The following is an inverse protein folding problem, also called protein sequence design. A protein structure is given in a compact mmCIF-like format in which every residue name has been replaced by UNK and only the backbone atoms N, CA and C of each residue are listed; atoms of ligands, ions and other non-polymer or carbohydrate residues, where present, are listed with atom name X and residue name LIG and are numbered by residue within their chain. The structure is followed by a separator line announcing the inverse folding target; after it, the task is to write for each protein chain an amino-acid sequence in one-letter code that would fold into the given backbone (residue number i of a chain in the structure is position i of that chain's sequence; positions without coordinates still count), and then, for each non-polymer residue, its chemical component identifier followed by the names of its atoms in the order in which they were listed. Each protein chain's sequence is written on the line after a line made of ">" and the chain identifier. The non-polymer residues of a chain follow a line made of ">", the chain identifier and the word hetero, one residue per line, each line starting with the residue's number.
data_IF_527980242985
#
_entry.id   IF_527980242985
#
_cell.length_a   1.000
_cell.length_b   1.000
_cell.length_c   1.000
_cell.angle_alpha   90.00
_cell.angle_beta   90.00
_cell.angle_gamma   90.00
#
_symmetry.space_group_name_H-M   'P 1'
#
loop_
_entity.id
_entity.type
_entity.pdbx_description
1 polymer ?
#
# COMPACT_ATOMS: atom_id res chain seq x y z
N UNK A 1 19.13 3.82 14.14
CA UNK A 1 18.62 5.56 13.49
C UNK A 1 17.75 4.26 12.06
N UNK A 2 16.94 4.34 11.90
CA UNK A 2 16.32 3.53 11.28
C UNK A 2 16.54 4.34 9.65
N UNK A 3 17.00 3.98 8.53
CA UNK A 3 17.11 5.16 7.65
C UNK A 3 15.64 5.01 6.43
N UNK A 4 15.39 5.92 6.21
CA UNK A 4 14.30 6.65 5.23
C UNK A 4 14.91 5.80 4.07
N UNK A 5 13.90 3.98 4.16
CA UNK A 5 13.80 3.91 3.11
C UNK A 5 12.70 3.35 2.25
N UNK A 6 12.57 4.24 1.33
CA UNK A 6 11.45 3.83 -0.04
C UNK A 6 11.59 3.46 -0.55
N UNK A 7 10.81 2.42 -0.21
CA UNK A 7 10.92 0.78 -1.31
C UNK A 7 10.05 1.02 -2.47
N UNK A 8 10.48 0.61 -3.67
CA UNK A 8 10.01 0.41 -4.67
C UNK A 8 9.72 -1.00 -5.37
N UNK A 9 8.95 -1.50 -5.34
CA UNK A 9 9.38 -2.65 -5.68
C UNK A 9 8.19 -2.74 -7.22
N UNK A 10 8.72 -3.61 -8.14
CA UNK A 10 8.10 -4.67 -9.17
C UNK A 10 7.32 -6.05 -9.15
N UNK A 11 6.19 -6.62 -9.66
CA UNK A 11 5.80 -7.30 -10.39
C UNK A 11 6.08 -7.39 -12.01
N UNK A 12 7.20 -8.77 -12.11
CA UNK A 12 6.85 -9.51 -13.65
C UNK A 12 6.40 -10.70 -13.87
N UNK A 13 5.86 -10.90 -15.07
CA UNK A 13 5.84 -11.65 -15.84
C UNK A 13 6.47 -12.12 -16.70
N UNK A 14 6.53 -13.10 -16.88
CA UNK A 14 7.66 -13.43 -18.73
C UNK A 14 8.39 -12.38 -18.13
N UNK A 15 9.30 -12.16 -17.41
CA UNK A 15 9.91 -10.86 -17.92
C UNK A 15 9.62 -9.46 -18.02
N UNK A 16 8.24 -9.41 -18.44
CA UNK A 16 7.80 -8.40 -18.44
C UNK A 16 6.99 -7.46 -16.96
N UNK A 17 7.56 -6.33 -17.23
CA UNK A 17 6.42 -5.73 -15.99
C UNK A 17 5.28 -5.85 -15.76
N UNK A 18 4.80 -6.15 -14.86
CA UNK A 18 3.30 -6.67 -14.93
C UNK A 18 2.22 -5.36 -14.18
N UNK A 19 3.42 -4.85 -12.80
CA UNK A 19 3.19 -3.86 -11.99
C UNK A 19 4.20 -3.18 -10.99
N UNK A 20 4.05 -2.29 -10.41
CA UNK A 20 4.42 -1.88 -9.51
C UNK A 20 4.15 -1.77 -7.86
N UNK A 21 4.54 -1.28 -6.74
CA UNK A 21 4.43 -0.85 -6.10
C UNK A 21 5.33 0.52 -5.02
N UNK A 22 4.80 1.36 -4.27
CA UNK A 22 5.83 2.02 -3.84
C UNK A 22 5.44 2.07 -2.97
N UNK A 23 6.01 2.09 -1.32
CA UNK A 23 6.02 2.49 0.07
C UNK A 23 6.99 3.28 0.59
N UNK A 24 6.99 4.83 1.40
CA UNK A 24 7.38 5.62 1.53
C UNK A 24 7.42 5.68 2.92
N UNK A 25 8.22 5.84 3.56
CA UNK A 25 7.79 6.95 4.98
C UNK A 25 7.61 7.97 5.00
N UNK A 26 6.37 8.71 6.19
CA UNK A 26 6.09 10.00 5.85
C UNK A 26 7.02 10.72 6.81
N UNK A 27 6.92 12.02 5.88
CA UNK A 27 8.15 12.86 7.07
C UNK A 27 7.84 13.02 8.54
N UNK A 28 6.43 13.15 9.14
CA UNK A 28 5.94 13.12 10.42
C UNK A 28 5.95 11.46 11.03
N UNK A 29 6.66 10.57 10.34
CA UNK A 29 6.53 9.30 11.48
C UNK A 29 7.02 8.04 10.49
N UNK A 30 8.40 8.06 11.22
CA UNK A 30 9.59 7.61 10.07
C UNK A 30 9.10 5.52 10.50
N UNK A 31 8.44 5.20 11.39
CA UNK A 31 8.63 3.83 11.64
C UNK A 31 7.35 3.57 10.77
N UNK A 32 6.26 4.68 10.29
CA UNK A 32 5.14 4.26 9.46
C UNK A 32 5.27 4.31 8.28
N UNK A 33 4.68 3.14 7.23
CA UNK A 33 4.89 3.36 5.81
C UNK A 33 3.22 3.86 5.36
N UNK A 34 3.55 4.93 4.16
CA UNK A 34 2.93 4.50 3.39
C UNK A 34 2.91 4.40 2.06
N UNK A 35 1.05 4.04 1.39
CA UNK A 35 1.30 3.14 0.09
C UNK A 35 1.23 4.77 -1.39
N UNK A 36 1.84 5.26 -1.71
CA UNK A 36 2.31 6.04 -2.38
C UNK A 36 1.50 5.75 -3.91
N UNK A 37 1.80 4.10 -4.53
CA UNK A 37 1.02 3.69 -5.80
C UNK A 37 1.61 2.53 -5.61
N UNK A 38 0.26 1.76 -6.09
CA UNK A 38 0.11 0.45 -6.25
C UNK A 38 -0.31 0.38 -8.06
N UNK A 39 0.17 -0.16 -9.01
CA UNK A 39 -0.26 -0.09 -10.32
C UNK A 39 -0.45 -1.52 -11.14
N UNK A 40 -1.28 -2.35 -11.92
CA UNK A 40 -1.33 -3.25 -12.35
C UNK A 40 -1.69 -2.75 -14.09
N UNK A 41 -0.83 -3.36 -14.80
CA UNK A 41 -1.03 -2.97 -16.72
C UNK A 41 -2.34 -3.78 -16.68
N UNK A 42 -3.12 -2.93 -17.32
CA UNK A 42 -4.35 -3.76 -17.47
C UNK A 42 -4.15 -5.04 -18.45
N UNK A 43 -3.27 -5.43 -18.99
CA UNK A 43 -3.02 -6.95 -19.63
C UNK A 43 -3.08 -7.57 -18.41
N UNK A 44 -2.75 -7.85 -17.34
CA UNK A 44 -2.27 -8.52 -15.87
C UNK A 44 -3.81 -7.82 -15.10
N UNK A 45 -4.64 -7.36 -15.23
CA UNK A 45 -5.51 -7.41 -14.13
C UNK A 45 -6.03 -9.09 -14.21
N UNK A 46 -6.69 -8.83 -13.00
CA UNK A 46 -7.29 -10.92 -12.60
C UNK A 46 -6.06 -12.32 -12.87
N UNK A 47 -5.20 -11.38 -13.01
CA UNK A 47 -3.78 -12.67 -13.19
C UNK A 47 -3.07 -12.91 -11.31
N UNK A 48 -3.74 -11.88 -10.73
CA UNK A 48 -3.02 -12.53 -9.06
C UNK A 48 -1.88 -11.41 -8.95
N UNK A 49 -0.89 -10.33 -9.85
CA UNK A 49 -0.22 -9.50 -9.65
C UNK A 49 -0.99 -8.53 -8.61
N UNK A 50 -1.78 -8.36 -8.45
CA UNK A 50 -2.07 -7.15 -7.71
C UNK A 50 -2.55 -7.62 -6.19
N UNK A 51 -2.87 -9.36 -5.92
CA UNK A 51 -2.51 -10.12 -4.71
C UNK A 51 -0.82 -10.19 -4.28
N UNK A 52 -0.57 -10.43 -5.05
CA UNK A 52 1.40 -10.32 -5.25
C UNK A 52 1.81 -9.36 -4.83
N UNK A 53 1.61 -7.79 -4.90
CA UNK A 53 1.67 -6.92 -4.50
C UNK A 53 1.72 -6.33 -3.21
N UNK A 54 0.40 -6.37 -3.06
CA UNK A 54 -0.13 -6.07 -1.42
C UNK A 54 0.65 -6.91 -1.02
N UNK A 55 0.77 -8.33 -1.01
CA UNK A 55 1.57 -9.65 -0.01
C UNK A 55 2.91 -8.75 0.31
N UNK A 56 3.14 -8.54 -1.05
CA UNK A 56 5.40 -7.81 -1.02
C UNK A 56 5.03 -6.70 0.00
N UNK A 57 3.63 -5.79 0.27
CA UNK A 57 3.37 -4.68 1.46
C UNK A 57 3.25 -5.40 2.69
N UNK A 58 2.69 -6.45 2.60
CA UNK A 58 2.35 -6.95 3.63
C UNK A 58 3.37 -7.81 4.37
N UNK A 59 4.86 -7.88 4.39
CA UNK A 59 5.68 -8.43 4.22
C UNK A 59 6.73 -7.28 4.84
N UNK A 60 6.50 -6.24 4.39
CA UNK A 60 7.80 -5.05 4.38
C UNK A 60 6.49 -4.85 6.03
N UNK A 61 5.65 -4.75 6.02
CA UNK A 61 4.79 -4.35 7.27
C UNK A 61 5.19 -4.93 8.61
N UNK A 62 5.63 -5.96 8.67
CA UNK A 62 6.22 -7.11 9.52
C UNK A 62 7.50 -6.40 10.13
N UNK A 63 8.27 -5.73 9.52
CA UNK A 63 9.16 -5.11 10.06
C UNK A 63 9.36 -3.39 10.51
N UNK A 64 7.86 -2.93 10.15
CA UNK A 64 7.63 -1.54 10.68
C UNK A 64 6.38 -1.49 11.72
N UNK A 65 6.26 -0.42 12.20
CA UNK A 65 4.85 -0.08 13.72
C UNK A 65 3.79 -0.31 12.44
N UNK A 66 3.52 0.35 11.17
CA UNK A 66 2.33 0.25 10.82
C UNK A 66 2.74 0.45 9.23
N UNK A 67 1.44 -0.11 8.35
CA UNK A 67 1.48 0.65 6.99
C UNK A 67 0.10 1.38 6.69
N UNK A 68 -0.20 2.54 5.85
CA UNK A 68 -0.73 3.15 5.71
C UNK A 68 -1.92 3.07 4.23
N UNK A 69 -2.71 2.69 4.27
CA UNK A 69 -3.06 2.99 2.34
C UNK A 69 -4.59 3.82 2.71
N UNK A 70 -4.38 4.81 1.57
CA UNK A 70 -5.23 5.79 1.23
C UNK A 70 -6.00 5.18 0.11
N UNK A 71 -7.22 5.06 0.05
CA UNK A 71 -8.38 4.37 -1.13
C UNK A 71 -9.19 5.37 -1.50
N UNK A 72 -9.22 5.68 -2.99
CA UNK A 72 -10.23 6.25 -3.46
C UNK A 72 -10.98 5.42 -3.65
N UNK A 73 -12.50 5.89 -3.48
CA UNK A 73 -14.06 5.10 -3.43
C UNK A 73 -13.95 3.65 -5.02
N UNK A 74 -13.04 2.67 -4.18
CA UNK A 74 -13.04 1.71 -5.04
C UNK A 74 -13.76 0.66 -3.96
N UNK A 75 -14.67 -0.05 -4.14
CA UNK A 75 -15.44 -0.86 -3.41
C UNK A 75 -14.62 -2.02 -3.92
N UNK A 76 -13.85 -2.69 -4.37
CA UNK A 76 -13.55 -3.79 -5.18
C UNK A 76 -11.88 -3.84 -4.08
N UNK A 77 -11.21 -2.49 -3.84
CA UNK A 77 -10.45 -2.68 -3.81
C UNK A 77 -10.30 -2.73 -2.04
N UNK A 78 -11.13 -2.00 -1.45
CA UNK A 78 -11.54 -1.74 0.26
C UNK A 78 -11.69 -3.07 0.60
N UNK A 79 -12.66 -3.92 -0.05
CA UNK A 79 -12.88 -5.53 0.49
C UNK A 79 -11.99 -5.98 0.33
N UNK A 80 -11.02 -5.87 -0.87
CA UNK A 80 -10.07 -6.86 -0.62
C UNK A 80 -8.98 -6.36 0.30
N UNK A 81 -8.89 -5.46 0.73
CA UNK A 81 -8.18 -4.92 2.12
C UNK A 81 -8.80 -5.74 3.36
N UNK A 82 -9.89 -5.13 3.58
CA UNK A 82 -10.89 -6.37 5.09
C UNK A 82 -10.54 -7.41 4.89
N UNK A 83 -10.71 -8.00 3.70
CA UNK A 83 -10.75 -9.39 3.22
C UNK A 83 -9.05 -9.92 3.99
N UNK A 84 -8.22 -9.30 3.94
CA UNK A 84 -6.78 -9.71 4.32
C UNK A 84 -6.46 -8.99 5.59
N UNK A 85 -7.94 -8.41 6.77
CA UNK A 85 -7.09 -8.01 7.78
C UNK A 85 -6.48 -6.64 8.19
N UNK A 86 -6.94 -5.95 6.84
CA UNK A 86 -6.71 -4.23 7.11
C UNK A 86 -8.09 -3.66 7.50
N UNK A 87 -8.10 -2.85 8.21
CA UNK A 87 -9.30 -2.47 9.14
C UNK A 87 -9.30 -0.78 8.58
N UNK A 88 -10.36 0.12 8.69
CA UNK A 88 -10.75 1.62 7.92
C UNK A 88 -10.12 2.14 9.35
N UNK A 89 -9.34 3.44 9.55
CA UNK A 89 -9.00 4.08 10.72
C UNK A 89 -9.17 5.74 10.50
N UNK A 90 -9.63 6.38 11.31
CA UNK A 90 -10.32 7.59 10.83
C UNK A 90 -8.98 8.22 12.06
N UNK A 91 -8.38 8.09 12.54
CA UNK A 91 -7.67 8.55 13.55
C UNK A 91 -6.02 9.14 13.14
N UNK A 92 -5.18 8.40 12.41
CA UNK A 92 -4.32 8.03 12.11
C UNK A 92 -3.66 9.41 10.95
N UNK A 93 -2.52 10.16 10.92
CA UNK A 93 -2.29 10.43 9.85
C UNK A 93 -2.02 10.44 8.98
N UNK A 94 -2.27 10.89 8.21
CA UNK A 94 -1.47 10.43 6.34
C UNK A 94 -1.29 11.67 5.58
N UNK A 95 -0.07 11.78 5.24
CA UNK A 95 0.02 13.09 4.17
C UNK A 95 -0.71 12.60 2.76
N UNK A 96 -0.77 11.55 2.51
CA UNK A 96 -1.19 11.24 1.21
C UNK A 96 -3.03 11.91 1.53
N UNK A 97 -3.29 11.22 2.47
CA UNK A 97 -5.13 12.06 2.79
C UNK A 97 -5.17 13.07 2.88
N UNK A 98 -4.13 13.94 3.53
CA UNK A 98 -3.84 15.58 3.39
C UNK A 98 -4.07 16.19 1.85
N UNK A 99 -3.39 15.40 0.91
CA UNK A 99 -3.77 16.20 -0.38
C UNK A 99 -4.58 15.51 -0.89
N UNK A 100 -5.35 14.73 -0.92
CA UNK A 100 -6.48 14.45 -1.41
C UNK A 100 -7.45 14.19 -0.62
N UNK A 101 -8.39 14.91 0.23
CA UNK A 101 -9.55 15.02 1.55
C UNK A 101 -10.49 14.11 0.44
N UNK A 102 -11.13 13.09 1.03
CA UNK A 102 -11.93 12.43 0.61
C UNK A 102 -11.85 10.67 -0.01
N UNK A 103 -10.44 10.39 0.23
CA UNK A 103 -9.76 9.00 0.27
C UNK A 103 -10.19 8.74 1.68
N UNK A 104 -10.48 6.85 1.60
CA UNK A 104 -10.29 6.03 2.73
C UNK A 104 -9.16 5.54 3.47
N UNK A 105 -8.62 5.90 4.94
CA UNK A 105 -7.42 5.31 5.28
C UNK A 105 -7.66 3.80 5.35
N UNK A 106 -7.02 3.22 4.98
CA UNK A 106 -6.71 1.58 5.84
C UNK A 106 -5.13 1.50 6.21
N UNK A 107 -5.50 0.71 7.52
CA UNK A 107 -3.92 0.84 8.01
C UNK A 107 -4.03 -1.18 8.65
N UNK A 108 -2.65 -1.49 8.76
CA UNK A 108 -2.13 -3.02 8.97
C UNK A 108 -0.89 -2.62 10.01
N UNK A 109 -1.28 -3.03 11.23
CA UNK A 109 -0.13 -3.03 12.40
C UNK A 109 0.95 -4.47 11.40
N UNK A 110 2.13 -3.83 12.28
CA UNK A 110 3.43 -4.92 11.77
C UNK A 110 3.44 -6.33 13.17
#
# INVERSE_FOLDING_TARGET
>A
MLRCISEFSVARVEWIIAGCVRLFPPSSYPDVLELGSLVVYPQYEGTGVSCYLIGLCETIAKNVVKILISVTDNERLMGKYQRRGWHEDDGTFSERLAESPGKKLFVKEG
#
